data_IF_707659511670
#
_entry.id   IF_707659511670
#
_cell.length_a   1.000
_cell.length_b   1.000
_cell.length_c   1.000
_cell.angle_alpha   90.00
_cell.angle_beta   90.00
_cell.angle_gamma   90.00
#
_symmetry.space_group_name_H-M   'P 1'
#
loop_
_entity.id
_entity.type
_entity.pdbx_description
1 polymer ?
#
# COMPACT_ATOMS: atom_id res chain seq x y z
N UNK A 1 17.85 -11.33 8.07
CA UNK A 1 16.06 -10.88 9.06
C UNK A 1 15.08 -11.01 8.07
N UNK A 2 14.16 -11.71 8.68
CA UNK A 2 12.98 -11.93 8.15
C UNK A 2 11.91 -10.49 8.44
N UNK A 3 11.45 -9.39 7.41
CA UNK A 3 10.54 -8.75 7.49
C UNK A 3 8.93 -8.90 6.70
N UNK A 4 7.93 -8.62 7.65
CA UNK A 4 6.58 -8.36 7.25
C UNK A 4 6.33 -7.17 6.88
N UNK A 5 6.11 -6.48 5.45
CA UNK A 5 5.84 -5.18 4.86
C UNK A 5 4.19 -5.66 4.92
N UNK A 6 3.51 -4.27 5.77
CA UNK A 6 2.13 -3.44 5.09
C UNK A 6 2.27 -2.60 4.06
N UNK A 7 1.82 -2.68 3.04
CA UNK A 7 2.09 -1.87 1.92
C UNK A 7 0.93 -1.83 0.53
N UNK A 8 0.69 -0.57 0.31
CA UNK A 8 -0.19 -0.58 -1.10
C UNK A 8 0.38 0.90 -1.33
N UNK A 9 0.07 1.01 -2.75
CA UNK A 9 0.55 2.46 -3.70
C UNK A 9 1.77 2.72 -3.75
N UNK A 10 1.91 3.52 -4.57
CA UNK A 10 3.78 4.33 -5.04
C UNK A 10 4.51 4.25 -4.13
N UNK A 11 4.16 4.58 -2.75
CA UNK A 11 5.35 4.69 -2.04
C UNK A 11 5.30 3.39 -1.22
N UNK A 12 4.44 2.87 -1.10
CA UNK A 12 4.98 0.85 -0.46
C UNK A 12 5.66 0.51 -1.35
N UNK A 13 5.68 0.27 -2.67
CA UNK A 13 6.53 -0.21 -3.50
C UNK A 13 7.58 0.14 -3.76
N UNK A 14 7.78 1.55 -3.53
CA UNK A 14 9.42 1.78 -3.93
C UNK A 14 9.84 1.76 -2.38
N UNK A 15 9.59 1.46 -1.42
CA UNK A 15 10.39 0.89 -0.05
C UNK A 15 10.12 -0.16 0.32
N UNK A 16 8.92 -1.08 -0.82
CA UNK A 16 9.48 -2.71 -0.66
C UNK A 16 10.73 -2.62 -1.66
N UNK A 17 10.83 -2.13 -2.45
CA UNK A 17 12.14 -2.31 -3.48
C UNK A 17 13.51 -2.31 -2.71
N UNK A 18 13.40 -0.73 -1.93
CA UNK A 18 14.74 -1.13 -1.05
C UNK A 18 14.82 -1.87 0.00
N UNK A 19 13.77 -2.56 0.58
CA UNK A 19 13.77 -3.52 1.78
C UNK A 19 13.90 -4.99 1.10
N UNK A 20 13.79 -5.06 -0.51
CA UNK A 20 14.67 -6.52 -1.24
C UNK A 20 16.46 -6.20 -0.80
N UNK A 21 16.85 -5.15 -0.61
CA UNK A 21 17.90 -5.37 -0.61
C UNK A 21 18.82 -5.69 0.54
N UNK A 22 17.65 -5.24 2.07
CA UNK A 22 17.99 -5.72 3.37
C UNK A 22 17.90 -6.59 4.01
N UNK A 23 16.52 -7.10 3.34
CA UNK A 23 15.69 -8.70 4.04
C UNK A 23 16.35 -9.63 3.66
N UNK A 24 16.64 -10.59 4.35
CA UNK A 24 16.96 -11.86 3.66
C UNK A 24 16.10 -12.68 3.32
N UNK A 25 14.56 -12.53 4.07
CA UNK A 25 13.38 -12.73 3.38
C UNK A 25 12.22 -11.94 3.44
N UNK A 26 11.63 -11.53 2.45
CA UNK A 26 10.05 -10.40 2.77
C UNK A 26 9.12 -11.35 2.45
N UNK A 27 8.20 -10.72 2.62
CA UNK A 27 6.83 -10.91 2.77
C UNK A 27 6.28 -9.52 2.84
N UNK A 28 5.26 -9.42 1.96
CA UNK A 28 4.29 -7.97 1.30
C UNK A 28 3.18 -8.60 1.79
N UNK A 29 2.63 -7.83 2.80
CA UNK A 29 0.77 -7.97 2.82
C UNK A 29 0.44 -6.91 2.06
N UNK A 30 -0.41 -6.89 1.02
CA UNK A 30 -0.77 -5.19 0.44
C UNK A 30 -2.43 -5.35 0.65
N UNK A 31 -2.61 -4.13 0.31
CA UNK A 31 -4.10 -3.76 0.00
C UNK A 31 -4.64 -4.20 -0.66
N UNK A 32 -5.88 -4.53 -0.88
CA UNK A 32 -6.82 -4.95 -2.01
C UNK A 32 -7.86 -3.98 -1.30
N UNK A 33 -8.02 -3.40 -0.94
CA UNK A 33 -9.79 -2.69 -0.16
C UNK A 33 -9.70 -1.63 -1.18
N UNK A 34 -8.87 -1.25 -2.77
CA UNK A 34 -9.39 -0.44 -3.73
C UNK A 34 -9.52 -1.32 -4.79
N UNK A 35 -9.41 -2.75 -5.20
CA UNK A 35 -9.54 -3.75 -6.11
C UNK A 35 -10.60 -2.81 -6.70
N UNK A 36 -11.10 -3.05 -8.25
CA UNK A 36 -11.75 -2.53 -8.76
C UNK A 36 -12.00 -3.44 -10.08
N UNK A 37 -13.63 -3.30 -10.31
CA UNK A 37 -13.98 -4.08 -11.77
C UNK A 37 -14.19 -2.82 -13.02
N UNK A 38 -13.34 -3.28 -14.25
CA UNK A 38 -13.24 -2.05 -15.42
C UNK A 38 -13.46 -3.59 -16.22
N UNK A 39 -14.31 -3.05 -17.02
CA UNK A 39 -14.90 -3.30 -18.46
C UNK A 39 -14.85 -4.82 -18.02
N UNK A 40 -15.73 -5.64 -16.64
CA UNK A 40 -15.22 -7.16 -16.60
C UNK A 40 -14.20 -7.54 -16.30
N UNK A 41 -13.16 -6.66 -15.73
CA UNK A 41 -11.67 -7.03 -15.80
C UNK A 41 -11.56 -6.62 -14.28
N UNK A 42 -11.10 -7.99 -12.89
CA UNK A 42 -10.91 -7.93 -11.74
C UNK A 42 -8.76 -7.30 -11.60
N UNK A 43 -9.41 -5.74 -11.37
CA UNK A 43 -8.03 -4.78 -11.36
C UNK A 43 -7.29 -4.66 -9.78
N UNK A 44 -6.41 -4.89 -9.79
CA UNK A 44 -6.03 -4.69 -8.00
C UNK A 44 -4.36 -4.07 -7.98
N UNK A 45 -4.95 -2.61 -8.15
CA UNK A 45 -4.14 -1.49 -8.02
C UNK A 45 -2.75 -1.24 -7.44
N UNK A 46 -2.97 -1.83 -5.91
CA UNK A 46 -1.92 -1.96 -5.10
C UNK A 46 -1.21 -2.80 -5.08
N UNK A 47 -1.91 -4.35 -5.81
CA UNK A 47 -0.84 -5.59 -5.92
C UNK A 47 -0.12 -5.38 -6.90
N UNK A 48 -0.51 -4.39 -8.40
CA UNK A 48 0.03 -4.56 -9.14
C UNK A 48 1.08 -3.50 -9.33
N UNK A 49 1.08 -2.50 -8.60
CA UNK A 49 2.00 -1.19 -8.70
C UNK A 49 3.52 -2.20 -7.76
N UNK A 50 2.67 -3.19 -6.87
CA UNK A 50 4.13 -4.21 -6.10
C UNK A 50 5.07 -4.71 -7.15
N UNK A 51 3.83 -5.54 -7.40
CA UNK A 51 3.82 -6.76 -8.69
C UNK A 51 5.63 -6.04 -9.89
N UNK A 52 5.16 -4.54 -10.34
CA UNK A 52 5.30 -4.18 -11.45
C UNK A 52 6.55 -3.34 -11.43
N UNK A 53 6.83 -2.39 -10.31
CA UNK A 53 7.82 -2.07 -9.18
C UNK A 53 8.64 -3.17 -9.34
N UNK A 54 8.61 -3.91 -8.26
CA UNK A 54 9.87 -5.37 -7.93
C UNK A 54 10.27 -5.86 -9.17
N UNK A 55 9.54 -6.01 -10.11
CA UNK A 55 9.81 -6.56 -11.43
C UNK A 55 10.40 -6.12 -12.41
N UNK A 56 10.46 -4.41 -11.81
CA UNK A 56 11.20 -3.62 -12.85
C UNK A 56 10.66 -3.66 -14.28
N UNK A 57 9.10 -3.69 -14.13
CA UNK A 57 8.54 -3.58 -15.09
C UNK A 57 7.62 -2.12 -15.26
N UNK A 58 7.75 -1.46 -13.88
CA UNK A 58 6.66 -0.24 -13.91
C UNK A 58 7.05 0.70 -14.64
N UNK A 59 6.47 1.66 -15.38
CA UNK A 59 6.87 2.98 -15.70
C UNK A 59 7.17 4.13 -14.68
N UNK A 60 8.34 4.54 -14.49
CA UNK A 60 9.49 5.22 -13.42
C UNK A 60 8.58 6.79 -13.93
N UNK A 61 8.52 7.15 -15.22
CA UNK A 61 8.56 8.40 -16.08
C UNK A 61 6.72 8.94 -15.57
N UNK A 62 6.17 8.32 -16.07
CA UNK A 62 4.25 8.17 -15.74
C UNK A 62 4.52 8.32 -13.87
N UNK A 63 5.12 7.39 -13.16
CA UNK A 63 4.90 6.75 -12.07
C UNK A 63 3.50 5.96 -11.63
N UNK A 64 3.10 5.58 -12.43
CA UNK A 64 2.19 4.71 -12.58
C UNK A 64 2.17 3.62 -13.62
N UNK A 65 1.31 2.23 -13.50
CA UNK A 65 1.46 1.53 -14.22
C UNK A 65 2.36 0.29 -14.86
N UNK A 66 2.33 -0.22 -15.58
CA UNK A 66 3.22 -0.70 -16.50
C UNK A 66 3.86 -0.12 -17.19
N UNK A 67 5.52 -0.61 -17.63
CA UNK A 67 6.19 0.59 -19.05
C UNK A 67 6.07 0.01 -20.54
N UNK A 68 6.40 0.32 -21.05
CA UNK A 68 6.40 0.44 -22.79
C UNK A 68 4.84 -0.01 -23.11
N UNK A 69 3.75 0.41 -22.24
CA UNK A 69 2.18 0.60 -22.87
C UNK A 69 2.16 1.54 -24.34
N UNK A 70 0.93 0.11 -24.76
CA UNK A 70 0.14 1.07 -25.67
C UNK A 70 -1.21 1.06 -25.54
N UNK A 71 -1.79 2.01 -26.05
CA UNK A 71 -3.68 1.60 -25.16
C UNK A 71 -4.46 1.32 -26.96
N UNK A 72 -4.35 0.48 -27.49
CA UNK A 72 -5.46 0.06 -28.67
C UNK A 72 -6.40 -0.52 -28.42
N UNK A 73 -6.56 -1.37 -26.99
CA UNK A 73 -7.72 -2.10 -26.70
C UNK A 73 -8.53 -1.17 -25.80
N UNK A 74 -8.07 0.05 -25.04
CA UNK A 74 -9.06 1.02 -24.71
C UNK A 74 -9.37 1.97 -25.58
N UNK A 75 -8.64 2.15 -26.55
CA UNK A 75 -9.00 3.32 -27.97
C UNK A 75 -10.36 2.84 -28.63
N UNK A 76 -10.28 1.04 -28.77
CA UNK A 76 -10.94 0.23 -29.77
C UNK A 76 -12.77 0.45 -28.96
N UNK A 77 -12.33 0.60 -27.64
CA UNK A 77 -13.45 0.59 -26.32
C UNK A 77 -14.27 1.62 -26.43
N UNK A 78 -13.41 2.96 -26.45
CA UNK A 78 -13.82 4.14 -26.84
C UNK A 78 -14.50 4.33 -28.24
N UNK A 79 -13.87 3.92 -28.83
CA UNK A 79 -15.15 3.98 -30.41
C UNK A 79 -15.88 3.56 -30.54
N UNK A 80 -16.26 2.19 -29.47
CA UNK A 80 -17.52 1.54 -29.64
C UNK A 80 -18.61 1.96 -28.60
N UNK A 81 -18.03 2.89 -28.18
CA UNK A 81 -19.01 4.12 -26.84
C UNK A 81 -18.45 4.02 -25.51
N UNK A 82 -17.87 3.19 -25.52
CA UNK A 82 -16.80 3.24 -23.86
C UNK A 82 -16.53 4.48 -23.53
N UNK A 83 -17.02 5.03 -22.29
CA UNK A 83 -15.97 6.13 -21.19
C UNK A 83 -15.10 5.33 -20.52
N UNK A 84 -13.81 5.20 -21.05
CA UNK A 84 -12.52 4.49 -19.97
C UNK A 84 -12.13 5.86 -19.27
N UNK A 85 -12.82 5.63 -17.81
CA UNK A 85 -12.19 6.34 -16.91
C UNK A 85 -11.11 5.82 -16.22
N UNK A 86 -10.71 5.34 -16.19
CA UNK A 86 -9.88 4.36 -15.34
C UNK A 86 -8.89 3.82 -16.93
N UNK A 87 -7.59 4.02 -17.18
CA UNK A 87 -6.64 3.76 -17.36
C UNK A 87 -5.49 2.76 -17.93
N UNK A 88 -5.83 1.72 -18.23
CA UNK A 88 -5.35 0.37 -18.38
C UNK A 88 -4.71 0.36 -19.96
N UNK A 89 -3.39 -0.14 -19.92
CA UNK A 89 -2.37 -0.23 -21.17
C UNK A 89 -3.00 -1.77 -21.73
N UNK A 90 -2.33 -1.93 -23.07
CA UNK A 90 -3.15 -3.33 -23.41
C UNK A 90 -1.25 -4.52 -23.11
N UNK A 91 -0.80 -4.42 -21.77
CA UNK A 91 0.39 -5.64 -21.52
C UNK A 91 -0.30 -5.35 -19.85
N UNK A 92 -1.06 -4.94 -19.46
CA UNK A 92 -2.02 -4.19 -18.14
C UNK A 92 -2.84 -4.90 -18.37
N UNK A 93 -3.47 -4.91 -19.35
CA UNK A 93 -5.24 -5.74 -19.69
C UNK A 93 -4.78 -7.15 -20.12
N UNK A 94 -3.27 -7.48 -20.28
CA UNK A 94 -2.66 -8.79 -20.92
C UNK A 94 -2.90 -9.33 -18.90
N UNK A 95 -2.46 -8.57 -17.98
CA UNK A 95 -2.04 -9.12 -16.64
C UNK A 95 -3.69 -9.23 -16.34
N UNK A 96 -4.69 -8.49 -16.46
CA UNK A 96 -6.24 -8.48 -15.47
C UNK A 96 -6.83 -9.52 -15.92
N UNK A 97 -6.48 -9.69 -18.08
CA UNK A 97 -7.49 -11.18 -18.27
C UNK A 97 -6.72 -12.35 -17.44
N UNK A 98 -5.65 -12.60 -17.58
CA UNK A 98 -5.05 -13.89 -16.78
C UNK A 98 -5.76 -13.93 -15.24
N UNK A 99 -5.64 -13.01 -14.48
CA UNK A 99 -6.55 -12.76 -13.24
C UNK A 99 -7.56 -12.85 -13.06
N UNK A 100 -8.53 -12.23 -14.37
CA UNK A 100 -9.63 -12.53 -13.60
C UNK A 100 -10.20 -13.90 -14.66
N UNK A 101 -9.88 -14.94 -15.55
CA UNK A 101 -10.06 -16.04 -15.76
C UNK A 101 -10.04 -17.10 -14.25
N UNK A 102 -8.50 -16.81 -14.24
CA UNK A 102 -8.33 -17.74 -12.78
C UNK A 102 -9.44 -17.49 -11.81
N UNK A 103 -9.51 -16.28 -11.31
CA UNK A 103 -11.00 -15.46 -10.39
C UNK A 103 -11.91 -16.44 -10.76
N UNK A 104 -12.39 -16.49 -11.90
CA UNK A 104 -13.78 -17.09 -12.54
C UNK A 104 -13.91 -18.47 -12.40
N UNK A 105 -12.43 -18.85 -12.57
CA UNK A 105 -12.16 -20.17 -12.13
C UNK A 105 -12.25 -21.26 -10.85
N UNK A 106 -12.44 -19.97 -10.07
CA UNK A 106 -12.44 -20.11 -8.33
C UNK A 106 -11.13 -20.43 -7.75
N UNK A 107 -9.96 -19.63 -8.29
CA UNK A 107 -8.79 -19.43 -7.83
C UNK A 107 -8.93 -18.55 -6.99
N UNK A 108 -8.30 -18.40 -5.39
CA UNK A 108 -8.67 -17.13 -4.96
C UNK A 108 -7.50 -16.28 -5.23
N UNK A 109 -6.94 -15.27 -4.72
CA UNK A 109 -6.64 -14.25 -5.09
C UNK A 109 -5.01 -13.83 -4.85
N UNK A 110 -4.76 -15.19 -3.72
CA UNK A 110 -3.56 -15.65 -3.26
C UNK A 110 -2.95 -16.74 -4.04
N UNK A 111 -3.34 -17.18 -4.66
CA UNK A 111 -2.84 -18.74 -5.33
C UNK A 111 -2.58 -17.32 -6.83
N UNK A 112 -3.42 -17.21 -7.57
CA UNK A 112 -3.38 -16.27 -8.54
C UNK A 112 -2.05 -15.10 -8.48
N UNK A 113 -1.93 -14.79 -7.02
CA UNK A 113 -0.96 -13.16 -7.10
C UNK A 113 0.50 -13.85 -6.74
N UNK A 114 0.56 -15.22 -6.10
CA UNK A 114 1.63 -15.97 -6.19
C UNK A 114 2.24 -16.89 -7.77
N UNK A 115 1.65 -17.11 -8.15
CA UNK A 115 1.69 -17.68 -9.42
C UNK A 115 2.28 -16.20 -10.58
N UNK A 116 1.28 -15.24 -10.58
CA UNK A 116 1.86 -13.62 -11.08
C UNK A 116 3.34 -13.40 -10.21
N UNK A 117 3.35 -13.41 -9.40
CA UNK A 117 4.88 -13.18 -9.08
C UNK A 117 6.01 -13.98 -9.12
N UNK A 118 5.63 -15.16 -9.67
CA UNK A 118 6.67 -16.51 -10.11
C UNK A 118 7.17 -15.92 -12.03
N UNK A 119 5.82 -15.87 -12.79
CA UNK A 119 6.27 -15.67 -13.85
C UNK A 119 6.60 -14.50 -14.22
N UNK A 120 6.84 -13.29 -13.14
CA UNK A 120 7.38 -11.84 -14.01
C UNK A 120 9.11 -12.26 -12.75
N UNK A 121 9.55 -13.24 -12.25
CA UNK A 121 10.57 -13.58 -11.51
C UNK A 121 11.15 -12.64 -10.24
N UNK A 122 9.74 -12.49 -9.35
CA UNK A 122 9.91 -12.42 -8.09
C UNK A 122 10.19 -13.50 -7.20
N UNK A 123 11.74 -13.43 -6.01
CA UNK A 123 11.86 -14.09 -5.41
C UNK A 123 11.17 -14.07 -3.80
N UNK A 124 10.62 -12.81 -3.60
CA UNK A 124 9.82 -12.73 -2.53
C UNK A 124 8.82 -12.84 -2.85
N UNK A 125 8.12 -12.89 -1.58
CA UNK A 125 6.76 -13.66 -0.98
C UNK A 125 5.74 -12.14 -1.35
N UNK A 126 5.15 -12.30 -2.04
CA UNK A 126 3.45 -10.80 -2.33
C UNK A 126 2.38 -11.79 -1.81
N UNK A 127 1.71 -11.30 -0.89
CA UNK A 127 0.02 -11.70 -0.72
C UNK A 127 -0.77 -11.12 -0.49
N UNK A 128 -1.85 -10.84 -1.12
CA UNK A 128 -3.28 -9.70 -0.90
C UNK A 128 -3.73 -10.02 0.88
N UNK A 129 -4.10 -9.15 1.19
CA UNK A 129 -4.15 -9.53 2.91
C UNK A 129 -5.52 -10.02 3.16
N UNK A 130 -6.49 -10.47 2.31
CA UNK A 130 -7.57 -11.52 2.24
C UNK A 130 -7.83 -11.83 0.62
N UNK A 131 -8.37 -13.04 0.57
CA UNK A 131 -8.93 -13.51 -0.35
C UNK A 131 -10.63 -13.33 -0.93
N UNK A 132 -10.77 -12.75 0.65
CA UNK A 132 -12.12 -11.94 0.65
C UNK A 132 -12.50 -10.84 -0.32
N UNK A 133 -13.86 -10.79 -0.45
CA UNK A 133 -14.39 -9.35 -1.05
C UNK A 133 -14.62 -7.99 0.07
N UNK A 134 -13.54 -7.02 0.08
CA UNK A 134 -13.14 -5.75 0.71
C UNK A 134 -13.30 -5.25 -0.02
N UNK A 135 -13.81 -3.70 0.10
CA UNK A 135 -14.03 -2.86 -0.90
C UNK A 135 -13.46 -1.32 -0.06
N UNK A 136 -12.69 -0.09 -0.24
CA UNK A 136 -12.89 1.01 0.35
C UNK A 136 -13.61 2.28 -0.45
N UNK A 137 -14.38 2.53 0.60
CA UNK A 137 -15.66 3.86 0.05
C UNK A 137 -15.32 4.67 0.79
N UNK A 138 -15.45 5.81 0.29
CA UNK A 138 -15.08 6.98 0.49
C UNK A 138 -16.05 7.51 0.64
N UNK A 139 -16.72 8.39 2.33
CA UNK A 139 -17.81 9.19 2.10
C UNK A 139 -17.54 10.59 2.01
N UNK A 140 -18.67 11.42 1.02
CA UNK A 140 -17.89 12.70 0.93
C UNK A 140 -19.71 13.60 0.70
N UNK A 141 -19.68 14.99 1.08
CA UNK A 141 -20.53 15.60 0.80
C UNK A 141 -21.55 15.10 -0.03
N UNK A 142 -21.10 15.01 -1.38
CA UNK A 142 -22.07 14.26 -2.77
C UNK A 142 -22.06 12.71 -2.73
N UNK A 143 -21.57 12.28 -1.80
CA UNK A 143 -22.14 11.01 -1.17
C UNK A 143 -21.19 9.98 -1.30
N UNK A 144 -21.06 8.38 -1.43
CA UNK A 144 -20.15 7.67 -0.88
C UNK A 144 -19.94 7.13 -2.50
N UNK A 145 -18.65 7.25 -2.53
CA UNK A 145 -17.76 6.30 -4.03
C UNK A 145 -17.06 5.39 -3.47
N UNK A 146 -16.71 4.40 -4.29
CA UNK A 146 -15.54 3.71 -4.56
C UNK A 146 -14.37 4.42 -4.55
N UNK A 147 -13.17 3.61 -3.84
CA UNK A 147 -11.60 4.61 -3.67
C UNK A 147 -11.48 4.86 -5.51
N UNK A 148 -11.48 3.98 -6.32
CA UNK A 148 -10.89 4.31 -7.27
C UNK A 148 -11.80 5.20 -8.27
N UNK A 149 -13.22 5.21 -8.03
CA UNK A 149 -14.16 6.16 -8.75
C UNK A 149 -13.55 7.09 -8.17
N UNK A 150 -13.94 7.86 -6.84
CA UNK A 150 -13.23 8.83 -6.25
C UNK A 150 -12.02 9.67 -6.60
N UNK A 151 -10.96 8.69 -6.45
CA UNK A 151 -9.60 9.04 -6.65
C UNK A 151 -9.47 9.22 -8.56
N UNK A 152 -9.76 8.35 -9.26
CA UNK A 152 -9.62 8.90 -10.51
C UNK A 152 -10.53 9.28 -11.55
N UNK A 153 -11.44 9.08 -11.23
CA UNK A 153 -12.40 9.36 -12.38
C UNK A 153 -13.06 10.76 -11.73
N UNK A 154 -13.32 10.94 -10.18
CA UNK A 154 -13.60 12.12 -9.96
C UNK A 154 -12.49 13.31 -9.30
N UNK A 155 -11.19 12.54 -9.54
CA UNK A 155 -10.00 13.37 -9.00
C UNK A 155 -9.94 13.84 -7.87
N UNK A 156 -10.34 12.97 -6.57
CA UNK A 156 -10.29 13.21 -5.63
C UNK A 156 -10.56 14.83 -4.65
N UNK A 157 -11.26 15.06 -5.90
CA UNK A 157 -11.61 16.79 -5.61
C UNK A 157 -12.82 16.85 -4.39
N UNK A 158 -13.87 15.63 -4.18
CA UNK A 158 -14.71 16.13 -3.16
C UNK A 158 -13.95 15.78 -1.70
N UNK A 159 -14.21 16.82 -0.98
CA UNK A 159 -14.12 16.83 0.51
C UNK A 159 -14.65 15.15 1.19
N UNK A 160 -13.40 15.05 1.71
CA UNK A 160 -13.19 13.88 2.43
C UNK A 160 -13.99 13.56 4.25
N UNK A 161 -15.23 13.25 4.58
CA UNK A 161 -15.57 13.17 5.36
C UNK A 161 -15.57 12.04 6.64
N UNK A 162 -15.46 10.67 5.76
CA UNK A 162 -15.17 9.50 6.44
C UNK A 162 -14.32 8.15 5.60
N UNK A 163 -13.58 7.17 5.86
CA UNK A 163 -13.87 5.72 5.00
C UNK A 163 -14.36 4.52 5.77
N UNK A 164 -14.77 4.21 5.24
CA UNK A 164 -15.81 2.60 5.55
C UNK A 164 -14.56 1.49 4.79
N UNK A 165 -14.69 0.68 5.06
CA UNK A 165 -14.26 -0.68 4.34
C UNK A 165 -15.14 -2.10 4.24
N UNK A 166 -16.02 -2.18 2.96
CA UNK A 166 -17.11 -3.10 3.37
C UNK A 166 -16.81 -4.67 2.86
N UNK A 167 -17.29 -5.27 3.78
CA UNK A 167 -16.51 -6.67 3.93
C UNK A 167 -15.82 -7.08 4.98
N UNK A 168 -14.79 -6.06 5.76
CA UNK A 168 -13.55 -6.13 6.21
C UNK A 168 -13.90 -7.06 7.70
N UNK A 169 -15.55 -6.83 8.30
CA UNK A 169 -15.76 -7.63 9.03
C UNK A 169 -15.99 -9.05 9.83
N UNK A 170 -16.09 -9.29 8.00
CA UNK A 170 -15.85 -10.84 7.59
C UNK A 170 -15.04 -11.39 7.01
N UNK A 171 -14.02 -10.55 6.25
CA UNK A 171 -12.74 -10.90 5.68
C UNK A 171 -11.86 -11.88 7.01
N UNK A 172 -11.07 -12.61 6.20
CA UNK A 172 -9.93 -13.52 6.82
C UNK A 172 -8.82 -13.39 5.93
N UNK A 173 -7.61 -12.68 6.54
CA UNK A 173 -6.19 -13.06 6.27
C UNK A 173 -6.17 -14.08 5.40
N UNK A 174 -5.67 -13.90 4.17
CA UNK A 174 -4.97 -14.56 3.22
C UNK A 174 -4.07 -15.82 3.40
N UNK A 175 -4.49 -16.79 3.05
CA UNK A 175 -2.75 -17.97 3.64
C UNK A 175 -1.54 -17.32 3.56
N UNK A 176 -0.73 -17.69 4.66
CA UNK A 176 0.45 -17.11 4.36
C UNK A 176 0.74 -15.67 5.77
N UNK A 177 -0.53 -14.92 5.55
CA UNK A 177 -0.24 -13.55 6.29
C UNK A 177 -0.08 -13.46 7.43
N UNK A 178 -0.78 -14.32 8.38
CA UNK A 178 -0.32 -15.04 9.98
C UNK A 178 0.74 -15.18 9.87
N UNK A 179 1.18 -16.34 9.05
CA UNK A 179 2.35 -17.16 9.52
C UNK A 179 3.97 -16.23 9.22
N UNK A 180 3.21 -15.06 8.33
CA UNK A 180 4.21 -14.00 7.80
C UNK A 180 5.07 -12.92 9.08
N UNK A 181 3.89 -12.69 9.67
CA UNK A 181 3.40 -11.80 10.85
C UNK A 181 4.30 -12.18 11.92
N UNK A 182 4.02 -13.81 12.40
CA UNK A 182 4.01 -14.69 13.17
C UNK A 182 6.06 -14.73 13.36
N UNK A 183 6.22 -15.35 12.40
CA UNK A 183 7.88 -15.67 11.81
C UNK A 183 8.40 -14.07 11.74
N UNK A 184 8.10 -12.94 11.37
CA UNK A 184 8.55 -11.93 11.29
C UNK A 184 9.92 -11.07 12.55
N UNK A 185 11.00 -10.85 12.02
CA UNK A 185 11.85 -10.73 12.80
C UNK A 185 11.67 -9.25 12.98
N UNK A 186 10.72 -8.37 12.08
CA UNK A 186 10.51 -6.90 11.91
C UNK A 186 9.59 -7.12 11.49
N UNK A 187 8.28 -6.04 11.82
CA UNK A 187 7.08 -5.82 11.25
C UNK A 187 6.89 -4.67 10.34
N UNK A 188 6.96 -4.17 9.74
CA UNK A 188 7.17 -2.81 8.85
C UNK A 188 5.94 -1.98 8.34
N UNK A 189 5.16 -0.93 8.57
CA UNK A 189 4.41 -0.27 7.22
C UNK A 189 4.81 0.78 6.38
N UNK A 190 5.10 0.70 5.12
CA UNK A 190 5.05 1.42 4.72
C UNK A 190 4.86 2.89 4.50
N UNK A 191 6.07 3.48 3.94
CA UNK A 191 5.26 5.28 3.38
C UNK A 191 3.81 5.25 2.78
N UNK A 192 3.00 4.66 2.97
CA UNK A 192 1.22 4.41 2.43
C UNK A 192 0.48 5.73 3.22
N UNK A 193 -0.40 6.22 2.15
CA UNK A 193 -1.44 6.17 2.63
C UNK A 193 -1.80 5.85 4.28
N UNK A 194 -2.33 6.17 5.30
CA UNK A 194 -2.91 5.18 6.37
C UNK A 194 -4.59 5.21 6.14
N UNK A 195 -5.14 6.01 5.87
CA UNK A 195 -6.60 5.73 5.46
C UNK A 195 -7.32 4.83 4.52
N UNK A 196 -6.33 4.65 3.50
CA UNK A 196 -6.59 3.73 2.04
C UNK A 196 -6.46 2.97 1.75
N UNK A 197 -4.44 2.77 1.90
CA UNK A 197 -3.79 1.88 1.55
C UNK A 197 -3.59 1.29 2.95
N UNK A 198 -3.76 1.34 3.89
CA UNK A 198 -3.08 0.43 5.12
C UNK A 198 -4.35 0.10 6.08
N UNK A 199 -5.35 1.21 6.66
CA UNK A 199 -6.35 0.96 7.26
C UNK A 199 -7.14 -0.55 6.87
N UNK A 200 -7.34 -0.38 5.33
CA UNK A 200 -7.98 -1.58 4.90
C UNK A 200 -7.49 -2.86 5.16
N UNK A 201 -5.98 -2.84 5.38
CA UNK A 201 -5.43 -4.64 6.01
C UNK A 201 -5.73 -4.56 7.44
N UNK A 202 -5.34 -3.40 8.15
CA UNK A 202 -5.49 -3.08 10.14
C UNK A 202 -7.12 -3.27 9.62
N UNK A 203 -8.10 -2.98 9.25
CA UNK A 203 -9.37 -3.76 8.87
C UNK A 203 -9.70 -4.85 8.87
N UNK A 204 -8.86 -5.83 8.72
CA UNK A 204 -9.03 -7.05 9.13
C UNK A 204 -8.54 -7.55 10.02
N UNK A 205 -9.03 -8.02 11.14
CA UNK A 205 -9.59 -8.07 12.65
C UNK A 205 -8.38 -9.07 13.22
N UNK A 206 -7.85 -9.73 12.29
CA UNK A 206 -6.83 -10.70 12.80
C UNK A 206 -5.81 -10.25 12.78
N UNK A 207 -5.44 -9.67 11.42
CA UNK A 207 -4.00 -8.76 11.12
C UNK A 207 -4.02 -7.68 11.72
N UNK A 208 -4.94 -7.37 12.11
CA UNK A 208 -4.65 -6.14 13.75
C UNK A 208 -4.30 -6.51 14.98
N UNK A 209 -5.06 -7.63 15.25
CA UNK A 209 -4.83 -8.27 16.45
C UNK A 209 -3.39 -9.18 16.42
N UNK A 210 -2.95 -9.69 15.81
CA UNK A 210 -1.79 -9.79 14.99
C UNK A 210 -0.81 -8.80 15.51
N UNK A 211 -0.67 -7.56 15.11
CA UNK A 211 0.11 -6.54 15.46
C UNK A 211 0.30 -6.21 16.74
N UNK A 212 -1.03 -5.90 17.08
CA UNK A 212 -1.45 -5.95 18.85
C UNK A 212 -0.43 -6.83 19.38
N UNK A 213 -0.53 -8.15 19.63
CA UNK A 213 0.49 -8.87 20.20
C UNK A 213 1.49 -9.08 19.60
N UNK A 214 2.21 -8.49 18.63
CA UNK A 214 3.49 -8.91 18.38
C UNK A 214 4.63 -8.43 19.47
N UNK A 215 5.82 -9.85 19.32
CA UNK A 215 6.83 -9.28 20.49
C UNK A 215 8.17 -9.08 19.42
N UNK A 216 8.22 -8.44 18.40
CA UNK A 216 9.18 -8.21 17.50
C UNK A 216 9.18 -6.49 16.97
N UNK A 217 9.71 -5.54 16.60
CA UNK A 217 9.68 -4.20 16.69
C UNK A 217 8.93 -4.24 15.39
N UNK A 218 7.90 -3.12 15.28
CA UNK A 218 7.17 -2.65 14.64
C UNK A 218 7.57 -1.25 14.03
N UNK A 219 7.76 -0.90 12.84
CA UNK A 219 8.36 0.50 12.53
C UNK A 219 7.35 0.69 11.37
N UNK A 220 6.67 2.11 11.53
CA UNK A 220 6.51 2.76 10.22
C UNK A 220 7.29 4.33 9.51
N UNK A 221 6.44 4.27 8.17
CA UNK A 221 7.05 5.04 7.79
C UNK A 221 6.33 5.95 7.49
N UNK A 222 6.54 7.72 7.70
CA UNK A 222 5.65 8.58 7.05
C UNK A 222 5.79 8.84 5.71
N UNK A 223 4.64 9.10 5.53
CA UNK A 223 3.87 8.87 3.71
C UNK A 223 4.53 10.47 3.63
N UNK A 224 4.48 11.25 4.23
CA UNK A 224 4.40 13.08 4.86
C UNK A 224 5.93 13.52 4.31
N UNK A 225 6.09 14.56 3.63
CA UNK A 225 7.74 15.16 4.28
C UNK A 225 7.64 16.87 4.10
N UNK A 226 7.33 17.07 4.70
CA UNK A 226 7.14 18.90 5.24
C UNK A 226 5.96 18.97 5.19
N UNK A 227 4.86 18.20 5.56
CA UNK A 227 3.38 18.18 5.95
C UNK A 227 2.88 18.09 4.58
N UNK A 228 3.20 17.56 3.51
CA UNK A 228 3.31 17.20 1.98
C UNK A 228 3.69 16.13 1.21
N UNK A 229 2.02 15.40 1.10
CA UNK A 229 2.35 14.25 0.05
C UNK A 229 3.05 14.27 -1.41
N UNK A 230 3.77 13.85 -1.38
CA UNK A 230 4.83 13.61 -2.85
C UNK A 230 3.76 13.37 -4.09
N UNK A 231 2.75 11.94 -3.85
CA UNK A 231 1.78 12.10 -4.79
C UNK A 231 0.60 11.15 -4.01
N UNK A 232 -0.39 11.62 -4.53
CA UNK A 232 -1.89 11.36 -4.13
C UNK A 232 -2.34 12.24 -3.31
N UNK A 233 -3.55 11.93 -2.38
CA UNK A 233 -4.60 12.69 -1.73
C UNK A 233 -3.88 12.74 -0.41
N UNK A 234 -3.10 11.69 0.38
CA UNK A 234 -2.44 12.02 1.60
C UNK A 234 -2.53 13.00 2.35
N UNK A 235 -2.20 14.34 1.73
CA UNK A 235 -1.95 15.46 2.68
C UNK A 235 -3.56 15.95 2.57
N UNK A 236 -4.44 16.24 2.01
CA UNK A 236 -5.75 17.05 2.03
C UNK A 236 -6.53 15.73 3.06
N UNK A 237 -6.45 14.29 2.79
CA UNK A 237 -7.16 13.53 3.91
C UNK A 237 -7.09 13.33 5.11
N UNK A 238 -5.57 13.75 5.36
CA UNK A 238 -4.26 14.05 7.07
C UNK A 238 -5.22 15.60 7.45
N UNK A 239 -5.68 16.43 6.35
CA UNK A 239 -6.22 17.79 6.74
C UNK A 239 -7.53 17.55 7.43
N UNK A 240 -8.12 16.63 6.91
CA UNK A 240 -9.60 16.32 6.70
C UNK A 240 -10.07 15.45 7.66
N UNK A 241 -8.91 14.41 7.79
CA UNK A 241 -9.73 12.81 8.91
C UNK A 241 -9.00 13.23 10.09
N UNK A 242 -7.96 13.34 9.59
CA UNK A 242 -6.44 13.82 11.35
C UNK A 242 -6.42 15.07 11.63
N UNK A 243 -6.98 16.01 10.93
CA UNK A 243 -6.56 17.74 11.64
C UNK A 243 -5.44 17.91 11.23
N UNK A 244 -4.13 17.53 11.08
CA UNK A 244 -2.91 18.31 10.37
C UNK A 244 -1.85 17.04 9.37
N UNK A 245 -1.01 17.62 9.23
CA UNK A 245 0.20 16.68 8.54
C UNK A 245 1.06 16.81 9.11
N UNK A 246 1.57 17.22 10.17
CA UNK A 246 2.70 16.47 10.91
C UNK A 246 2.86 15.14 11.53
N UNK A 247 4.29 14.79 11.34
CA UNK A 247 4.46 13.09 12.00
C UNK A 247 3.54 12.87 13.58
N UNK A 248 3.14 13.87 14.33
CA UNK A 248 1.82 13.10 15.21
C UNK A 248 0.84 12.94 15.08
N UNK A 249 0.12 13.05 13.65
CA UNK A 249 -0.88 12.87 13.02
C UNK A 249 -0.90 11.45 12.32
N UNK A 250 0.51 11.49 11.83
CA UNK A 250 0.62 10.02 11.32
C UNK A 250 0.88 8.63 12.65
N UNK A 251 1.60 9.23 13.23
CA UNK A 251 1.69 8.83 14.49
C UNK A 251 0.61 8.04 15.15
N UNK A 252 -0.43 9.06 15.34
CA UNK A 252 -1.22 8.50 16.14
C UNK A 252 -2.42 7.48 15.06
N UNK A 253 -2.44 7.51 14.13
CA UNK A 253 -3.01 6.63 12.99
C UNK A 253 -2.33 5.22 13.46
N UNK A 254 -1.02 4.90 14.03
CA UNK A 254 -0.62 3.42 14.38
C UNK A 254 -0.70 3.27 15.81
N UNK A 255 -1.14 4.10 16.84
CA UNK A 255 -0.88 3.76 17.93
C UNK A 255 -1.53 2.88 18.64
N UNK A 256 -0.38 1.90 19.45
CA UNK A 256 -0.55 0.94 20.10
C UNK A 256 -0.43 -0.38 19.11
N UNK A 257 0.37 0.15 17.61
CA UNK A 257 0.51 -0.74 16.13
C UNK A 257 1.74 -0.63 16.39
N UNK A 258 2.36 -0.18 16.38
CA UNK A 258 4.36 0.20 15.92
C UNK A 258 4.97 1.42 17.30
N UNK A 259 6.21 0.64 17.30
CA UNK A 259 7.31 0.98 18.52
C UNK A 259 7.95 2.59 18.06
N UNK A 260 7.84 3.30 16.36
CA UNK A 260 8.80 3.77 16.24
C UNK A 260 8.02 4.21 14.55
N UNK A 261 8.47 5.52 14.35
CA UNK A 261 7.73 6.13 13.24
C UNK A 261 9.28 6.64 12.69
N UNK A 262 9.30 6.31 11.66
CA UNK A 262 10.78 7.35 10.67
C UNK A 262 9.71 8.27 9.89
N UNK A 263 10.51 9.41 9.83
CA UNK A 263 9.97 10.72 9.29
C UNK A 263 10.97 11.64 9.14
N UNK A 264 10.91 12.62 7.74
CA UNK A 264 12.14 13.11 6.93
C UNK A 264 12.36 14.10 8.24
N UNK A 265 13.68 14.26 7.99
CA UNK A 265 14.23 16.12 8.42
C UNK A 265 13.35 17.39 8.43
N UNK A 266 12.67 17.48 7.54
CA UNK A 266 11.75 18.45 7.04
C UNK A 266 11.04 18.71 8.26
N UNK A 267 10.62 17.77 8.92
CA UNK A 267 9.60 17.67 10.26
C UNK A 267 10.04 17.56 11.27
N UNK A 268 11.55 17.87 11.82
CA UNK A 268 11.89 17.24 13.21
C UNK A 268 11.53 18.13 14.18
N UNK A 269 10.90 19.10 13.91
CA UNK A 269 10.60 19.73 15.47
C UNK A 269 9.14 19.30 15.82
N UNK A 270 8.35 18.07 15.04
CA UNK A 270 7.71 17.25 15.94
C UNK A 270 8.01 16.09 16.63
N UNK A 271 9.03 15.45 16.58
CA UNK A 271 9.75 14.40 17.44
C UNK A 271 9.56 14.76 18.79
N UNK A 272 9.24 15.74 19.00
CA UNK A 272 9.06 15.66 20.72
C UNK A 272 7.49 15.26 20.84
N UNK A 273 6.78 15.45 20.24
CA UNK A 273 4.93 15.09 20.00
C UNK A 273 4.65 14.12 19.46
N UNK A 274 5.80 13.61 18.71
CA UNK A 274 5.51 11.96 18.00
C UNK A 274 6.33 11.09 19.69
N UNK A 275 7.03 11.08 20.37
CA UNK A 275 7.47 10.49 21.44
C UNK A 275 6.34 10.92 22.79
N UNK A 276 5.61 11.94 22.80
CA UNK A 276 4.44 11.81 23.75
C UNK A 276 3.45 10.70 23.58
N UNK A 277 3.31 10.29 22.14
CA UNK A 277 2.52 9.77 21.81
C UNK A 277 3.02 8.23 22.32
N UNK A 278 4.29 7.78 23.14
CA UNK A 278 4.75 6.79 23.33
C UNK A 278 5.68 5.84 22.25
N UNK A 279 5.71 6.34 21.16
CA UNK A 279 6.51 6.07 19.90
C UNK A 279 7.76 6.68 19.50
N UNK A 280 8.75 5.90 19.17
CA UNK A 280 10.04 6.83 19.25
C UNK A 280 10.36 7.50 17.84
N UNK A 281 10.87 8.34 17.94
CA UNK A 281 10.80 9.65 16.72
C UNK A 281 12.11 8.90 16.10
N UNK A 282 12.32 8.83 14.59
CA UNK A 282 12.98 8.77 13.85
C UNK A 282 13.46 9.48 12.74
N UNK A 283 14.00 10.47 12.92
CA UNK A 283 14.16 11.18 11.78
C UNK A 283 15.80 11.39 11.04
N UNK A 284 15.24 10.91 9.38
CA UNK A 284 16.17 10.71 8.65
C UNK A 284 15.52 11.70 7.41
N UNK A 285 16.43 11.54 6.41
CA UNK A 285 15.75 11.92 5.00
C UNK A 285 14.68 10.45 4.32
N UNK A 286 13.27 10.78 3.83
CA UNK A 286 12.63 9.40 3.63
C UNK A 286 12.33 9.94 1.86
N UNK A 287 12.52 10.53 1.26
CA UNK A 287 12.55 10.97 -0.13
C UNK A 287 13.17 9.68 -1.16
N UNK A 288 12.23 8.69 -1.99
CA UNK A 288 13.19 8.13 -2.38
C UNK A 288 13.06 8.44 -4.00
N UNK A 289 14.05 8.84 -4.39
CA UNK A 289 14.67 9.16 -5.69
C UNK A 289 15.11 8.40 -6.47
N UNK A 290 15.96 7.42 -6.00
CA UNK A 290 17.14 6.43 -6.28
C UNK A 290 17.15 4.88 -5.56
N UNK A 291 17.46 4.09 -6.26
CA UNK A 291 17.86 2.69 -5.79
C UNK A 291 18.24 2.95 -4.26
N UNK A 292 19.64 3.72 -4.44
CA UNK A 292 20.31 4.13 -2.82
C UNK A 292 19.37 5.06 -1.74
N UNK A 293 18.79 5.62 -2.29
CA UNK A 293 17.86 6.71 -0.93
C UNK A 293 16.68 5.49 -0.39
N UNK A 294 15.98 4.43 -1.40
CA UNK A 294 15.43 3.50 -1.06
C UNK A 294 15.98 2.47 -0.33
N UNK A 295 17.44 2.52 -0.55
CA UNK A 295 18.06 1.53 0.40
C UNK A 295 18.06 1.61 1.42
N UNK A 296 18.83 3.16 1.89
CA UNK A 296 19.00 4.29 2.81
C UNK A 296 18.00 3.74 4.37
N UNK A 297 16.47 4.75 3.27
CA UNK A 297 15.33 4.32 4.33
C UNK A 297 15.34 3.17 5.06
N UNK A 298 15.26 1.96 4.24
CA UNK A 298 14.90 0.64 4.38
C UNK A 298 16.28 0.15 5.46
N UNK A 299 17.43 0.48 5.02
CA UNK A 299 18.62 0.06 6.12
C UNK A 299 18.29 0.98 7.89
N UNK A 300 17.29 2.02 7.75
CA UNK A 300 17.95 2.77 8.96
C UNK A 300 16.57 2.31 9.41
N UNK A 301 15.30 2.05 9.04
CA UNK A 301 14.20 0.87 9.71
C UNK A 301 14.34 -0.15 10.09
N UNK A 302 15.61 -1.15 8.95
CA UNK A 302 15.82 -1.91 9.79
C UNK A 302 16.65 -1.88 11.52
N UNK A 303 17.54 -1.16 11.30
CA UNK A 303 18.73 -0.66 12.05
C UNK A 303 17.64 -0.03 13.37
N UNK A 304 16.45 0.47 13.59
CA UNK A 304 15.85 0.98 14.33
C UNK A 304 15.48 -0.41 15.02
N UNK A 305 14.78 -1.50 14.16
CA UNK A 305 14.65 -2.74 14.78
C UNK A 305 15.87 -3.60 15.87
N UNK A 306 16.72 -3.41 14.97
CA UNK A 306 18.48 -3.75 15.71
C UNK A 306 18.80 -3.34 16.82
N UNK A 307 18.31 -2.38 17.06
CA UNK A 307 18.75 -1.41 18.33
C UNK A 307 17.44 -1.68 19.41
N UNK A 308 15.87 -2.05 19.27
CA UNK A 308 15.26 -2.45 20.30
C UNK A 308 15.05 -3.78 20.43
N UNK A 309 16.18 -5.22 20.04
CA UNK A 309 16.55 -5.93 20.82
C UNK A 309 17.60 -6.33 21.84
#
# INVERSE_FOLDING_TARGET
>A
MRVALLAGGVGGARFARGLVEVADELTIVANVGDDVEILGLHVSPDLDTLLYTLAGLSDEERGWGRAEETWNALGTAQELGEEPWFQLGDRDIGLHLVRTAALQAGEPLSAVTARLAREVGLELTLLPATDDRLRTWVETPAGAFEFQDWFVRRRHRDTVRAVRFEGAEAARPAPGVLEALGAAELITIAPSNPFVSIEPILAIRAIREALEKRRVPAVAVSPLIGGRAVKGPAEAMFRQLAGGTEPRHVAACYEGLIDALVFDEADVDDAEAVAALGISPVVTETLMRDDETRRRLAETVAGVAAAAR
#
